data_IF_853256420340
#
_entry.id   IF_853256420340
#
_cell.length_a   1.000
_cell.length_b   1.000
_cell.length_c   1.000
_cell.angle_alpha   90.00
_cell.angle_beta   90.00
_cell.angle_gamma   90.00
#
_symmetry.space_group_name_H-M   'P 1'
#
loop_
_entity.id
_entity.type
_entity.pdbx_description
1 polymer ?
#
# COMPACT_ATOMS: atom_id res chain seq x y z
N UNK A 1 64.15 -53.41 11.42
CA UNK A 1 62.49 -52.86 11.16
C UNK A 1 62.55 -51.26 11.39
N UNK A 2 63.04 -50.84 10.05
CA UNK A 2 62.70 -49.12 9.95
C UNK A 2 61.39 -48.70 10.00
N UNK A 3 60.83 -47.97 10.67
CA UNK A 3 59.76 -46.72 10.78
C UNK A 3 59.93 -45.69 9.77
N UNK A 4 58.86 -45.48 9.09
CA UNK A 4 58.81 -44.43 7.93
C UNK A 4 58.96 -42.93 8.72
N UNK A 5 59.54 -42.39 8.02
CA UNK A 5 59.42 -40.47 8.21
C UNK A 5 58.24 -39.89 7.65
N UNK A 6 57.70 -39.01 8.44
CA UNK A 6 56.75 -38.37 7.59
C UNK A 6 56.92 -36.98 6.70
N UNK A 7 56.67 -37.01 5.75
CA UNK A 7 57.13 -36.23 4.31
C UNK A 7 56.14 -35.02 4.96
N UNK A 8 56.46 -33.59 5.55
CA UNK A 8 55.82 -32.82 5.75
C UNK A 8 55.73 -31.93 4.56
N UNK A 9 54.31 -31.70 3.76
CA UNK A 9 54.43 -31.09 2.57
C UNK A 9 54.45 -29.62 2.97
N UNK A 10 55.21 -28.82 2.59
CA UNK A 10 55.04 -27.74 2.85
C UNK A 10 54.59 -27.11 1.24
N UNK A 11 53.26 -26.73 1.88
CA UNK A 11 52.46 -25.63 0.83
C UNK A 11 52.95 -24.64 0.90
N UNK A 12 53.64 -23.89 -0.48
CA UNK A 12 54.70 -22.79 -0.34
C UNK A 12 52.99 -22.14 -0.47
N UNK A 13 53.46 -20.95 0.32
CA UNK A 13 52.12 -19.76 0.10
C UNK A 13 52.91 -19.36 -0.99
N UNK A 14 52.10 -19.44 -2.04
CA UNK A 14 52.29 -19.14 -3.63
C UNK A 14 51.79 -17.16 -3.11
N UNK A 15 52.75 -16.76 -3.36
CA UNK A 15 52.96 -15.15 -2.93
C UNK A 15 51.40 -14.37 -4.20
N UNK A 16 50.92 -13.89 -3.56
CA UNK A 16 49.71 -13.74 -5.00
C UNK A 16 50.12 -13.12 -5.72
N UNK A 17 50.02 -13.94 -6.86
CA UNK A 17 50.32 -13.57 -8.59
C UNK A 17 49.18 -12.95 -8.79
N UNK A 18 49.82 -11.51 -9.39
CA UNK A 18 48.44 -10.61 -9.91
C UNK A 18 47.78 -11.63 -10.69
N UNK A 19 46.33 -11.11 -9.96
CA UNK A 19 44.95 -11.72 -10.50
C UNK A 19 44.95 -11.40 -12.16
N UNK A 20 44.47 -12.45 -12.68
CA UNK A 20 44.72 -12.65 -14.03
C UNK A 20 43.47 -11.89 -14.51
N UNK A 21 43.36 -11.28 -15.52
CA UNK A 21 41.99 -10.51 -16.58
C UNK A 21 40.51 -10.87 -15.97
N UNK A 22 40.92 -12.32 -16.26
CA UNK A 22 39.64 -13.54 -15.80
C UNK A 22 39.37 -13.45 -14.25
N UNK A 23 40.05 -13.68 -13.20
CA UNK A 23 40.07 -13.51 -11.95
C UNK A 23 39.55 -12.51 -11.47
N UNK A 24 39.79 -11.24 -12.02
CA UNK A 24 39.43 -9.55 -11.87
C UNK A 24 38.32 -9.62 -12.30
N UNK A 25 37.39 -9.78 -13.31
CA UNK A 25 36.40 -9.79 -13.96
C UNK A 25 35.23 -10.63 -13.19
N UNK A 26 36.11 -11.70 -12.76
CA UNK A 26 34.84 -12.63 -11.88
C UNK A 26 34.74 -12.18 -10.34
N UNK A 27 35.76 -11.30 -9.96
CA UNK A 27 35.51 -10.81 -8.96
C UNK A 27 34.78 -9.69 -8.45
N UNK A 28 34.71 -8.97 -8.88
CA UNK A 28 33.97 -7.81 -9.92
C UNK A 28 32.84 -7.96 -10.28
N UNK A 29 32.21 -9.09 -10.64
CA UNK A 29 30.74 -9.67 -10.82
C UNK A 29 30.51 -10.33 -9.78
N UNK A 30 30.98 -10.48 -8.65
CA UNK A 30 30.54 -11.35 -7.47
C UNK A 30 30.33 -10.06 -6.78
N UNK A 31 31.14 -8.68 -6.59
CA UNK A 31 30.64 -7.65 -5.98
C UNK A 31 29.76 -6.82 -6.20
N UNK A 32 29.34 -7.04 -7.91
CA UNK A 32 28.12 -6.08 -8.37
C UNK A 32 26.73 -7.12 -7.90
N UNK A 33 26.87 -8.44 -7.76
CA UNK A 33 25.95 -9.48 -7.44
C UNK A 33 25.54 -9.15 -5.63
N UNK A 34 26.46 -9.20 -4.79
CA UNK A 34 26.74 -8.80 -3.47
C UNK A 34 25.79 -7.55 -3.67
N UNK A 35 26.35 -7.05 -4.14
CA UNK A 35 25.72 -5.13 -4.00
C UNK A 35 24.04 -4.94 -4.25
N UNK A 36 24.17 -5.84 -5.07
CA UNK A 36 22.19 -5.94 -5.92
C UNK A 36 21.67 -6.71 -4.57
N UNK A 37 22.19 -7.82 -3.94
CA UNK A 37 21.47 -8.15 -2.90
C UNK A 37 21.74 -7.57 -1.99
N UNK A 38 22.67 -6.86 -1.45
CA UNK A 38 22.26 -6.06 -0.75
C UNK A 38 21.15 -4.99 -0.70
N UNK A 39 21.35 -4.17 -1.91
CA UNK A 39 19.81 -3.28 -2.42
C UNK A 39 18.43 -4.03 -2.33
N UNK A 40 18.42 -5.38 -2.74
CA UNK A 40 17.26 -6.20 -2.63
C UNK A 40 16.73 -6.39 -1.49
N UNK A 41 17.42 -6.73 -0.10
CA UNK A 41 17.47 -6.29 1.32
C UNK A 41 16.92 -5.96 1.41
N UNK A 42 17.54 -4.38 1.62
CA UNK A 42 17.11 -2.77 2.27
C UNK A 42 15.60 -2.61 1.20
N UNK A 43 15.31 -3.08 0.21
CA UNK A 43 13.76 -2.56 -0.11
C UNK A 43 12.96 -3.40 0.58
N UNK A 44 13.34 -4.65 0.41
CA UNK A 44 12.32 -5.95 1.42
C UNK A 44 11.99 -5.56 2.72
N UNK A 45 12.99 -5.09 3.34
CA UNK A 45 13.01 -4.66 4.70
C UNK A 45 12.19 -2.91 4.65
N UNK A 46 12.54 -2.16 4.08
CA UNK A 46 11.54 -0.97 4.12
C UNK A 46 10.14 -1.49 2.94
N UNK A 47 9.90 -1.91 2.62
CA UNK A 47 8.75 -2.41 1.94
C UNK A 47 7.90 -3.02 3.31
N UNK A 48 8.32 -4.16 4.15
CA UNK A 48 7.78 -4.16 5.08
C UNK A 48 7.11 -3.42 6.14
N UNK A 49 8.41 -2.06 6.35
CA UNK A 49 8.32 -1.34 7.23
C UNK A 49 6.85 -0.30 6.84
N UNK A 50 6.84 0.10 5.54
CA UNK A 50 5.91 0.60 4.15
C UNK A 50 4.56 -0.02 4.96
N UNK A 51 4.25 -1.07 4.31
CA UNK A 51 3.08 -2.14 4.44
C UNK A 51 2.70 -2.47 6.17
N UNK A 52 3.67 -2.04 7.30
CA UNK A 52 3.14 -2.21 8.66
C UNK A 52 2.24 -0.70 9.09
N UNK A 53 2.82 0.19 8.48
CA UNK A 53 2.54 1.87 8.63
C UNK A 53 1.38 1.70 7.67
N UNK A 54 0.97 1.39 6.61
CA UNK A 54 0.04 1.34 5.84
C UNK A 54 -1.42 0.85 6.80
N UNK A 55 -1.11 -0.12 7.03
CA UNK A 55 -2.01 -1.17 7.78
C UNK A 55 -2.18 -1.14 8.70
N UNK A 56 -1.11 -0.21 9.68
CA UNK A 56 -1.87 0.35 10.96
C UNK A 56 -2.01 1.38 11.31
N UNK A 57 -1.64 2.26 10.50
CA UNK A 57 -1.65 3.68 10.62
C UNK A 57 -2.52 4.50 9.72
N UNK A 58 -2.80 3.89 8.16
CA UNK A 58 -2.99 4.73 7.41
C UNK A 58 -4.91 3.89 7.07
N UNK A 59 -5.10 2.55 6.78
CA UNK A 59 -6.19 2.07 6.60
C UNK A 59 -7.16 2.03 8.11
N UNK A 60 -6.78 2.27 9.03
CA UNK A 60 -7.73 2.65 9.91
C UNK A 60 -8.34 4.03 9.71
N UNK A 61 -7.24 4.41 9.53
CA UNK A 61 -7.49 6.33 9.37
C UNK A 61 -8.39 6.51 8.35
N UNK A 62 -8.14 6.11 7.40
CA UNK A 62 -9.52 5.84 6.15
C UNK A 62 -10.38 5.32 6.63
N UNK A 63 -10.63 4.20 6.81
CA UNK A 63 -12.05 3.67 7.47
C UNK A 63 -12.99 4.69 8.33
N UNK A 64 -12.37 5.08 9.43
CA UNK A 64 -12.69 6.35 10.29
C UNK A 64 -13.39 7.22 9.63
N UNK A 65 -12.28 7.71 8.33
CA UNK A 65 -13.04 9.14 7.34
C UNK A 65 -14.62 8.63 6.95
N UNK A 66 -14.05 7.13 6.19
CA UNK A 66 -15.76 7.02 5.87
C UNK A 66 -16.75 6.68 6.69
N UNK A 67 -16.35 6.57 7.84
CA UNK A 67 -17.40 6.50 8.85
C UNK A 67 -18.17 7.62 8.85
N UNK A 68 -17.12 8.57 9.35
CA UNK A 68 -17.26 9.91 10.00
C UNK A 68 -17.92 10.91 8.22
N UNK A 69 -17.76 10.88 7.47
CA UNK A 69 -18.89 10.84 6.49
C UNK A 69 -20.18 10.17 5.89
N UNK A 70 -19.96 9.10 6.46
CA UNK A 70 -21.46 8.31 6.39
C UNK A 70 -22.29 8.48 7.06
N UNK A 71 -21.69 8.91 9.04
CA UNK A 71 -22.43 9.63 9.69
C UNK A 71 -23.24 10.89 9.30
N UNK A 72 -22.21 12.17 8.48
CA UNK A 72 -22.74 12.74 8.09
C UNK A 72 -23.89 12.99 6.87
N UNK A 73 -23.37 12.05 6.60
CA UNK A 73 -24.65 11.83 5.17
C UNK A 73 -25.72 11.81 5.65
N UNK A 74 -26.15 10.77 6.60
CA UNK A 74 -27.02 10.48 7.39
C UNK A 74 -27.76 11.85 8.53
N UNK A 75 -26.47 12.57 9.29
CA UNK A 75 -27.25 13.76 9.41
C UNK A 75 -27.95 14.71 8.74
N UNK A 76 -27.01 14.95 7.43
CA UNK A 76 -27.99 15.83 6.40
C UNK A 76 -29.16 15.12 5.69
N UNK A 77 -29.71 13.99 5.94
CA UNK A 77 -30.80 13.15 5.67
C UNK A 77 -31.94 13.48 6.33
N UNK A 78 -31.84 13.08 8.16
CA UNK A 78 -32.77 13.70 8.92
C UNK A 78 -32.60 15.34 8.61
N UNK A 79 -31.91 16.10 8.57
CA UNK A 79 -31.93 17.25 8.39
C UNK A 79 -32.98 17.74 6.91
N UNK A 80 -32.78 16.80 5.88
CA UNK A 80 -33.55 17.02 4.74
C UNK A 80 -35.09 17.22 5.19
N UNK A 81 -35.44 16.10 5.75
CA UNK A 81 -36.55 15.89 6.64
C UNK A 81 -37.12 16.77 7.50
N UNK A 82 -36.03 17.38 7.86
CA UNK A 82 -36.82 18.71 8.83
C UNK A 82 -37.68 20.08 8.09
N UNK A 83 -38.60 19.70 9.02
CA UNK A 83 -39.47 21.39 8.23
C UNK A 83 -38.70 22.84 8.46
N UNK A 84 -37.80 23.14 8.94
CA UNK A 84 -37.30 24.10 9.05
C UNK A 84 -36.54 24.63 7.68
N UNK A 85 -36.17 23.28 7.15
CA UNK A 85 -35.59 23.60 5.73
C UNK A 85 -36.48 23.95 4.64
N UNK A 86 -36.38 24.85 3.59
CA UNK A 86 -37.28 25.49 2.70
C UNK A 86 -36.63 24.49 1.14
N UNK A 87 -37.87 24.65 0.00
CA UNK A 87 -37.31 23.55 -0.83
C UNK A 87 -35.71 23.72 -1.51
N UNK A 88 -35.62 25.29 -1.10
CA UNK A 88 -34.45 25.43 -1.97
C UNK A 88 -32.96 25.05 -1.21
N UNK A 89 -33.32 25.13 0.59
CA UNK A 89 -32.30 24.35 0.70
C UNK A 89 -32.19 22.92 1.19
N UNK A 90 -33.68 22.42 0.99
CA UNK A 90 -33.88 20.42 0.93
C UNK A 90 -32.89 20.43 -0.55
N UNK A 91 -33.17 20.81 -1.90
CA UNK A 91 -32.67 20.77 -3.18
C UNK A 91 -30.97 20.76 -2.89
N UNK A 92 -30.17 21.62 -2.38
CA UNK A 92 -29.07 21.76 -1.48
C UNK A 92 -28.79 20.37 -0.84
N UNK A 93 -28.91 20.07 -0.06
CA UNK A 93 -28.94 19.27 1.25
C UNK A 93 -29.06 18.20 0.15
N UNK A 94 -30.30 17.15 -1.05
CA UNK A 94 -29.99 16.37 -1.63
C UNK A 94 -28.84 16.59 -2.28
N UNK A 95 -28.63 17.33 -3.05
CA UNK A 95 -27.41 17.87 -4.00
C UNK A 95 -25.99 17.05 -3.27
N UNK A 96 -25.76 17.55 -1.44
CA UNK A 96 -24.52 17.34 -1.13
C UNK A 96 -24.77 15.87 -0.26
N UNK A 97 -25.76 15.38 -0.20
CA UNK A 97 -26.09 13.91 0.21
C UNK A 97 -25.51 12.93 -0.91
N UNK A 98 -26.13 13.21 -2.16
CA UNK A 98 -25.57 12.30 -3.30
C UNK A 98 -24.38 12.80 -3.56
N UNK A 99 -23.60 13.63 -3.88
CA UNK A 99 -22.09 13.72 -3.74
C UNK A 99 -21.29 13.20 -3.03
N UNK A 100 -21.90 13.35 -1.28
CA UNK A 100 -21.06 12.36 -0.40
C UNK A 100 -21.15 10.92 -0.42
N UNK A 101 -22.85 10.47 -1.25
CA UNK A 101 -23.00 9.12 -0.99
C UNK A 101 -21.86 8.33 -1.94
N UNK A 102 -21.90 9.20 -3.37
CA UNK A 102 -21.06 8.68 -4.38
C UNK A 102 -19.93 8.51 -3.96
N UNK A 103 -19.05 9.24 -3.41
CA UNK A 103 -17.68 9.86 -3.41
C UNK A 103 -17.67 8.02 -2.17
N UNK A 104 -18.45 7.89 -1.48
CA UNK A 104 -18.54 6.88 0.12
C UNK A 104 -18.67 5.22 -0.75
N UNK A 105 -19.00 5.39 -1.78
CA UNK A 105 -19.68 3.91 -2.68
C UNK A 105 -18.01 3.67 -3.23
N UNK A 106 -17.33 4.65 -4.24
CA UNK A 106 -16.45 4.57 -5.11
C UNK A 106 -15.52 4.44 -3.90
N UNK A 107 -14.90 5.53 -3.60
CA UNK A 107 -13.32 5.48 -2.70
C UNK A 107 -13.59 4.66 -1.16
N UNK A 108 -14.96 4.51 -0.41
CA UNK A 108 -14.73 3.70 0.49
C UNK A 108 -15.79 2.28 0.89
N UNK A 109 -15.94 1.42 -0.24
CA UNK A 109 -16.44 0.10 -0.08
C UNK A 109 -17.58 0.49 0.35
N UNK A 110 -18.54 1.33 0.49
CA UNK A 110 -20.05 1.81 1.65
C UNK A 110 -20.67 1.46 0.91
N UNK A 111 -20.98 0.26 0.26
CA UNK A 111 -22.65 -0.63 0.00
C UNK A 111 -23.51 -0.11 0.58
N UNK A 112 -23.13 0.22 1.92
CA UNK A 112 -24.45 0.49 2.70
C UNK A 112 -25.45 1.86 2.36
N UNK A 113 -24.53 2.87 1.63
CA UNK A 113 -24.80 4.28 1.44
C UNK A 113 -25.54 3.99 0.28
N UNK A 114 -25.69 2.98 -0.55
CA UNK A 114 -26.48 2.88 -2.15
C UNK A 114 -28.01 3.51 -2.20
N UNK A 115 -28.84 3.03 -0.89
CA UNK A 115 -30.17 3.60 -0.57
C UNK A 115 -30.34 4.84 -0.47
N UNK A 116 -29.54 5.23 0.22
CA UNK A 116 -29.16 7.20 0.53
C UNK A 116 -29.00 7.44 -0.57
N UNK A 117 -28.33 7.08 -1.44
CA UNK A 117 -27.97 7.70 -2.70
C UNK A 117 -29.03 7.96 -3.90
N UNK A 118 -29.61 6.56 -3.42
CA UNK A 118 -30.96 5.98 -5.02
C UNK A 118 -32.13 7.08 -4.09
N UNK A 119 -31.82 7.33 -2.99
CA UNK A 119 -33.09 7.99 -2.09
C UNK A 119 -32.90 9.91 -2.38
N UNK A 120 -32.01 10.25 -2.76
CA UNK A 120 -32.29 12.10 -3.23
C UNK A 120 -31.34 11.72 -4.19
N UNK A 121 -31.54 10.94 -5.39
CA UNK A 121 -31.08 11.15 -6.65
C UNK A 121 -32.40 10.59 -7.46
N UNK A 122 -32.59 11.04 -8.73
CA UNK A 122 -34.12 10.15 -9.74
C UNK A 122 -33.32 9.13 -10.55
N UNK A 123 -32.14 8.97 -10.59
CA UNK A 123 -31.35 7.75 -11.33
C UNK A 123 -30.51 6.99 -10.14
N UNK A 124 -30.90 5.73 -10.33
CA UNK A 124 -30.23 4.93 -9.25
C UNK A 124 -28.71 4.51 -9.41
N UNK A 125 -27.91 4.71 -8.69
CA UNK A 125 -26.08 4.58 -8.94
C UNK A 125 -25.75 3.83 -9.80
N UNK A 126 -26.38 2.73 -9.93
CA UNK A 126 -26.12 1.93 -11.04
C UNK A 126 -25.93 1.77 -12.67
N UNK A 127 -27.19 2.83 -12.24
CA UNK A 127 -27.94 3.15 -14.02
C UNK A 127 -26.80 4.92 -14.30
N UNK A 128 -25.99 5.27 -13.57
CA UNK A 128 -25.33 6.62 -13.60
C UNK A 128 -23.65 6.21 -13.69
N UNK A 129 -23.46 4.87 -13.61
CA UNK A 129 -22.03 4.55 -13.50
C UNK A 129 -21.71 3.77 -14.78
N UNK A 130 -22.78 3.88 -15.83
CA UNK A 130 -22.44 3.32 -16.90
C UNK A 130 -22.45 4.17 -18.43
#
# INVERSE_FOLDING_TARGET
MTKPTPHLVHVARNQQAPASRAHTQFNNLIKKIDKHKQTLRAWMETESILNNKLTKDFLPQHAKVGDLKADLAHLLDRAHADPLFKKRDRDKLAHLITSLASELLTDFDRADLKPLYDKHNAVDFDTEEQ
#
